data_IF_627068363603
#
_entry.id   IF_627068363603
#
_cell.length_a   1.000
_cell.length_b   1.000
_cell.length_c   1.000
_cell.angle_alpha   90.00
_cell.angle_beta   90.00
_cell.angle_gamma   90.00
#
_symmetry.space_group_name_H-M   'P 1'
#
loop_
_entity.id
_entity.type
_entity.pdbx_description
1 polymer ?
#
# COMPACT_ATOMS: atom_id res chain seq x y z
N UNK A 1 15.19 15.12 -13.47
CA UNK A 1 14.97 14.26 -11.72
C UNK A 1 14.95 15.08 -10.78
N UNK A 2 14.64 16.38 -10.61
CA UNK A 2 14.67 17.61 -9.93
C UNK A 2 12.76 17.45 -9.53
N UNK A 3 12.47 18.04 -10.61
CA UNK A 3 10.77 18.12 -10.79
C UNK A 3 10.22 16.64 -9.63
N UNK A 4 10.17 15.93 -9.72
CA UNK A 4 9.72 14.63 -9.03
C UNK A 4 9.65 14.72 -7.52
N UNK A 5 10.82 15.60 -7.05
CA UNK A 5 10.85 15.29 -5.40
C UNK A 5 9.99 16.74 -5.19
N UNK A 6 9.75 17.56 -5.82
CA UNK A 6 8.92 19.13 -5.29
C UNK A 6 7.69 18.81 -5.36
N UNK A 7 6.90 17.64 -5.85
CA UNK A 7 5.73 17.59 -6.35
C UNK A 7 5.26 16.96 -4.30
N UNK A 8 6.47 16.39 -3.97
CA UNK A 8 6.32 15.53 -2.35
C UNK A 8 6.29 15.90 -0.84
N UNK A 9 6.75 17.59 -1.41
CA UNK A 9 7.16 18.50 -0.61
C UNK A 9 5.77 19.33 -0.01
N UNK A 10 5.54 19.63 -1.35
CA UNK A 10 3.57 20.73 -1.12
C UNK A 10 2.73 20.06 -0.37
N UNK A 11 2.89 18.94 -0.19
CA UNK A 11 1.30 17.74 0.31
C UNK A 11 1.52 18.14 1.76
N UNK A 12 2.53 18.36 2.30
CA UNK A 12 3.02 18.52 3.96
C UNK A 12 2.77 20.00 4.95
N UNK A 13 2.29 20.93 3.75
CA UNK A 13 2.09 22.54 4.60
C UNK A 13 0.63 22.16 3.95
N UNK A 14 -0.30 22.17 4.77
CA UNK A 14 -1.63 22.73 5.12
C UNK A 14 -1.77 23.88 4.92
N UNK A 15 -2.14 24.70 3.36
CA UNK A 15 -2.60 25.98 3.03
C UNK A 15 -3.34 26.00 1.60
N UNK A 16 -4.38 26.38 1.31
CA UNK A 16 -4.69 26.96 0.13
C UNK A 16 -5.04 25.51 -0.62
N UNK A 17 -6.52 25.72 -0.81
CA UNK A 17 -7.47 25.29 -1.66
C UNK A 17 -6.84 26.27 -3.38
N UNK A 18 -6.45 24.80 -4.34
CA UNK A 18 -6.61 25.22 -5.37
C UNK A 18 -6.75 23.81 -5.89
N UNK A 19 -7.87 23.98 -6.82
CA UNK A 19 -8.53 22.82 -7.40
C UNK A 19 -7.05 21.42 -7.88
N UNK A 20 -7.74 20.74 -6.71
CA UNK A 20 -7.06 19.37 -6.05
C UNK A 20 -7.77 18.71 -7.43
N UNK A 21 -6.83 17.92 -8.44
CA UNK A 21 -7.11 16.83 -9.13
C UNK A 21 -7.70 16.03 -8.33
N UNK A 22 -8.52 14.68 -8.46
CA UNK A 22 -9.54 14.09 -8.41
C UNK A 22 -8.43 12.52 -8.01
N UNK A 23 -7.16 12.92 -8.55
CA UNK A 23 -6.19 11.44 -8.17
C UNK A 23 -5.09 11.86 -7.72
N UNK A 24 -4.63 12.96 -7.07
CA UNK A 24 -3.71 13.60 -5.90
C UNK A 24 -3.30 12.62 -4.84
N UNK A 25 -4.59 11.71 -4.33
CA UNK A 25 -4.46 10.80 -3.29
C UNK A 25 -3.59 9.69 -3.76
N UNK A 26 -4.01 9.18 -5.28
CA UNK A 26 -4.11 7.75 -5.71
C UNK A 26 -2.18 7.67 -6.12
N UNK A 27 -1.99 9.57 -6.86
CA UNK A 27 -0.98 9.04 -7.20
C UNK A 27 0.08 9.19 -5.84
N UNK A 28 0.01 9.84 -4.79
CA UNK A 28 1.00 9.77 -3.63
C UNK A 28 0.86 8.33 -2.87
N UNK A 29 -0.15 7.70 -2.81
CA UNK A 29 -0.09 6.33 -2.52
C UNK A 29 1.02 5.16 -3.51
N UNK A 30 0.84 5.23 -4.79
CA UNK A 30 1.76 5.11 -6.13
C UNK A 30 3.11 5.10 -5.76
N UNK A 31 3.95 6.59 -5.29
CA UNK A 31 5.01 7.03 -5.30
C UNK A 31 5.43 6.71 -4.28
N UNK A 32 4.54 6.02 -2.96
CA UNK A 32 5.28 5.97 -1.82
C UNK A 32 5.46 4.78 -1.90
N UNK A 33 4.67 3.29 -2.32
CA UNK A 33 4.70 2.00 -2.11
C UNK A 33 5.96 1.65 -3.45
N UNK A 34 6.31 2.09 -4.02
CA UNK A 34 7.25 2.08 -5.62
C UNK A 34 8.85 2.74 -4.47
N UNK A 35 8.81 3.90 -3.66
CA UNK A 35 9.93 4.08 -3.05
C UNK A 35 10.07 2.93 -1.90
N UNK A 36 9.13 2.54 -0.75
CA UNK A 36 8.93 1.32 -0.01
C UNK A 36 9.82 0.23 -0.63
N UNK A 37 9.01 -0.28 -1.55
CA UNK A 37 9.90 -1.65 -2.68
C UNK A 37 11.27 -1.16 -3.07
N UNK A 38 11.58 -0.30 -3.14
CA UNK A 38 13.30 0.29 -3.43
C UNK A 38 13.98 -0.12 -1.62
N UNK A 39 13.61 0.49 -0.84
CA UNK A 39 13.85 0.25 0.52
C UNK A 39 14.04 -1.19 1.05
N UNK A 40 13.02 -1.83 0.25
CA UNK A 40 12.86 -3.43 0.45
C UNK A 40 14.54 -4.26 -0.06
N UNK A 41 14.84 -3.52 -1.18
CA UNK A 41 15.96 -4.07 -1.61
C UNK A 41 17.29 -3.98 -1.10
N UNK A 42 17.50 -2.81 0.44
CA UNK A 42 18.44 -2.88 1.43
C UNK A 42 18.31 -4.33 2.53
N UNK A 43 17.24 -4.95 2.51
CA UNK A 43 17.19 -5.83 3.31
C UNK A 43 17.87 -6.86 3.56
N UNK A 44 18.89 -7.31 4.34
CA UNK A 44 20.06 -8.34 4.02
C UNK A 44 19.16 -9.80 4.48
N UNK A 45 18.24 -9.87 5.30
CA UNK A 45 17.17 -11.01 5.69
C UNK A 45 16.14 -11.89 4.22
N UNK A 46 16.87 -12.68 3.75
CA UNK A 46 15.99 -12.92 2.53
C UNK A 46 14.66 -13.60 2.71
N UNK A 47 13.57 -13.90 3.76
CA UNK A 47 12.68 -14.51 4.20
C UNK A 47 12.45 -12.87 4.79
N UNK A 48 12.84 -11.74 5.10
CA UNK A 48 12.53 -10.44 5.27
C UNK A 48 12.27 -9.37 4.04
N UNK A 49 13.06 -9.42 3.68
CA UNK A 49 12.75 -8.99 1.77
C UNK A 49 11.65 -9.36 1.23
N UNK A 50 11.72 -10.87 1.15
CA UNK A 50 10.66 -11.27 -0.03
C UNK A 50 9.02 -11.29 0.88
N UNK A 51 8.71 -11.75 2.58
CA UNK A 51 7.85 -11.34 2.45
C UNK A 51 7.35 -9.98 3.24
N UNK A 52 8.23 -8.77 3.31
CA UNK A 52 8.28 -7.45 3.16
C UNK A 52 7.69 -7.10 1.61
N UNK A 53 8.48 -7.37 0.20
CA UNK A 53 8.33 -7.02 -1.05
C UNK A 53 6.43 -7.42 -1.20
N UNK A 54 6.16 -8.77 -0.81
CA UNK A 54 5.03 -9.40 -0.77
C UNK A 54 3.87 -8.47 -0.45
N UNK A 55 4.28 -7.73 1.05
CA UNK A 55 3.20 -6.75 1.80
C UNK A 55 3.01 -5.45 1.01
N UNK A 56 3.87 -5.21 0.85
CA UNK A 56 3.70 -3.82 -0.58
C UNK A 56 3.10 -3.97 -1.37
N UNK A 57 3.49 -5.13 -2.18
CA UNK A 57 2.86 -5.22 -3.52
C UNK A 57 1.40 -5.16 -3.02
N UNK A 58 1.36 -6.15 -2.04
CA UNK A 58 -0.53 -6.48 -1.54
C UNK A 58 -1.27 -5.44 -1.26
N UNK A 59 -0.48 -4.32 -0.78
CA UNK A 59 -1.14 -3.02 0.23
C UNK A 59 -0.93 -1.95 -1.42
N UNK A 60 -0.27 -2.36 -2.26
CA UNK A 60 -0.06 -1.46 -3.32
C UNK A 60 -1.78 -1.76 -4.34
N UNK A 61 -1.60 -3.56 -4.50
CA UNK A 61 -3.15 -3.62 -5.07
C UNK A 61 -4.64 -3.41 -4.26
N UNK A 62 -4.34 -3.60 -3.28
CA UNK A 62 -5.43 -2.85 -1.66
C UNK A 62 -5.97 -1.82 -2.40
N UNK A 63 -5.01 -0.68 -2.37
CA UNK A 63 -5.42 1.19 -2.71
C UNK A 63 -5.90 1.19 -4.16
N UNK A 64 -5.27 0.17 -5.11
CA UNK A 64 -5.72 0.06 -6.83
C UNK A 64 -7.13 -0.38 -7.01
N UNK A 65 -7.48 -1.26 -6.16
CA UNK A 65 -8.91 -1.92 -5.96
C UNK A 65 -9.80 -0.80 -5.42
N UNK A 66 -9.37 -0.34 -4.03
CA UNK A 66 -10.06 0.77 -3.74
C UNK A 66 -10.22 2.59 -4.38
N UNK A 67 -9.68 2.84 -4.82
CA UNK A 67 -9.32 3.72 -5.89
C UNK A 67 -9.82 3.68 -6.95
N UNK A 68 -9.31 2.70 -7.57
CA UNK A 68 -9.41 2.42 -9.19
C UNK A 68 -8.43 2.62 -10.13
N UNK A 69 -8.07 2.59 -10.87
CA UNK A 69 -7.03 2.75 -11.60
C UNK A 69 -6.75 3.60 -12.27
N UNK A 70 -7.34 4.34 -12.67
CA UNK A 70 -7.18 6.19 -13.26
C UNK A 70 -7.83 6.75 -12.46
N UNK A 71 -8.36 6.52 -10.90
CA UNK A 71 -8.73 7.89 -10.71
C UNK A 71 -10.18 8.53 -10.67
N UNK A 72 -10.64 7.80 -11.30
CA UNK A 72 -12.28 8.27 -11.87
C UNK A 72 -12.77 7.13 -12.04
N UNK A 73 -13.58 7.06 -10.78
CA UNK A 73 -14.60 6.42 -10.39
C UNK A 73 -16.10 5.65 -11.25
N UNK A 74 -15.66 5.72 -12.76
CA UNK A 74 -16.39 5.04 -13.59
C UNK A 74 -15.37 3.83 -14.40
N UNK A 75 -14.37 3.63 -13.83
CA UNK A 75 -13.27 2.25 -14.70
C UNK A 75 -14.18 1.23 -14.08
N UNK A 76 -15.54 0.87 -14.11
CA UNK A 76 -15.83 -0.28 -13.48
C UNK A 76 -15.56 -1.61 -14.20
N UNK A 77 -14.79 -1.32 -15.06
CA UNK A 77 -14.22 -2.37 -16.24
C UNK A 77 -13.27 -3.51 -16.14
N UNK A 78 -11.93 -2.91 -14.91
CA UNK A 78 -10.65 -2.53 -15.22
C UNK A 78 -10.61 -3.64 -13.92
N UNK A 79 -11.09 -3.79 -12.99
CA UNK A 79 -11.02 -4.60 -12.15
C UNK A 79 -11.11 -6.34 -12.44
N UNK A 80 -10.83 -6.18 -13.72
CA UNK A 80 -10.83 -8.06 -14.39
C UNK A 80 -9.12 -7.97 -15.30
N UNK A 81 -8.37 -7.07 -15.17
CA UNK A 81 -7.45 -7.32 -15.55
C UNK A 81 -6.32 -7.32 -14.36
N UNK A 82 -6.05 -7.69 -13.34
CA UNK A 82 -5.43 -8.16 -12.48
C UNK A 82 -4.40 -9.13 -12.81
N UNK A 83 -2.90 -8.84 -12.79
CA UNK A 83 -1.95 -9.62 -12.58
C UNK A 83 -2.15 -11.12 -11.20
N UNK A 84 -2.01 -12.03 -11.97
CA UNK A 84 -1.98 -13.36 -11.13
C UNK A 84 -0.80 -13.34 -10.09
N UNK A 85 -0.27 -12.55 -10.01
CA UNK A 85 0.67 -11.82 -8.85
C UNK A 85 0.59 -10.93 -8.13
N UNK A 86 -0.16 -9.78 -8.34
CA UNK A 86 -0.82 -9.06 -7.66
C UNK A 86 -2.45 -9.52 -6.53
N UNK A 87 -2.92 -10.41 -7.42
CA UNK A 87 -4.30 -10.94 -6.76
C UNK A 87 -3.49 -12.36 -5.41
N UNK A 88 -2.36 -12.98 -5.83
CA UNK A 88 -1.50 -13.75 -5.03
C UNK A 88 -0.87 -13.14 -3.84
N UNK A 89 -0.57 -11.67 -3.64
CA UNK A 89 0.55 -10.88 -3.09
C UNK A 89 -0.58 -10.08 -2.23
N UNK A 90 -1.79 -9.98 -2.61
CA UNK A 90 -2.90 -9.39 -1.90
C UNK A 90 -3.59 -10.50 -0.94
N UNK A 91 -3.95 -11.39 -1.44
CA UNK A 91 -4.04 -12.89 -0.91
C UNK A 91 -3.31 -13.21 0.57
N UNK A 92 -1.92 -12.90 0.29
CA UNK A 92 -0.94 -13.73 0.79
C UNK A 92 -0.94 -12.41 2.15
N UNK A 93 -1.06 -11.17 1.38
CA UNK A 93 -0.73 -9.98 2.80
C UNK A 93 -2.23 -10.08 3.38
N UNK A 94 -3.66 -10.19 3.08
CA UNK A 94 -4.84 -10.44 3.78
C UNK A 94 -4.30 -11.65 5.01
N UNK A 95 -4.33 -12.57 4.57
CA UNK A 95 -3.64 -13.72 5.58
C UNK A 95 -2.93 -13.37 6.69
N UNK A 96 -1.93 -12.55 6.33
CA UNK A 96 -0.42 -12.46 7.61
C UNK A 96 -1.45 -11.50 8.05
N UNK A 97 -2.19 -10.25 7.77
CA UNK A 97 -2.63 -9.76 8.75
C UNK A 97 -4.01 -10.20 9.73
N UNK A 98 -4.84 -11.15 9.09
CA UNK A 98 -5.66 -12.22 9.56
C UNK A 98 -5.03 -12.45 10.71
N UNK A 99 -4.25 -13.30 10.40
CA UNK A 99 -2.94 -14.19 11.71
C UNK A 99 -2.31 -13.07 12.62
N UNK A 100 -2.12 -12.05 12.01
CA UNK A 100 -1.14 -10.81 13.06
C UNK A 100 -2.50 -10.67 14.08
N UNK A 101 -4.68 -9.98 13.53
CA UNK A 101 -4.69 -10.08 14.28
C UNK A 101 -5.18 -10.89 15.73
N UNK A 102 -5.34 -12.01 15.11
CA UNK A 102 -5.58 -13.62 15.70
C UNK A 102 -4.83 -13.42 17.30
N UNK A 103 -2.88 -13.38 16.65
CA UNK A 103 -1.47 -13.44 17.75
C UNK A 103 -2.53 -11.98 18.57
N UNK A 104 -2.76 -10.80 18.27
CA UNK A 104 -3.20 -9.71 19.08
C UNK A 104 -3.85 -10.03 20.18
N UNK A 105 -5.42 -10.59 19.42
CA UNK A 105 -6.24 -10.99 20.79
C UNK A 105 -5.92 -11.83 21.42
N UNK A 106 -5.12 -12.80 21.42
CA UNK A 106 -4.74 -14.04 21.85
C UNK A 106 -3.69 -13.44 23.09
N UNK A 107 -2.76 -12.47 23.02
CA UNK A 107 -2.12 -11.87 23.16
C UNK A 107 -2.43 -10.83 24.19
N UNK A 108 -3.43 -10.35 24.10
CA UNK A 108 -4.50 -9.53 24.90
C UNK A 108 -5.51 -10.26 26.37
N UNK A 109 -5.90 -11.52 25.65
CA UNK A 109 -6.40 -12.26 26.93
C UNK A 109 -5.55 -13.07 27.94
N UNK A 110 -3.82 -13.18 27.44
CA UNK A 110 -2.90 -13.21 28.38
C UNK A 110 -3.00 -12.36 29.68
N UNK A 111 -2.53 -11.47 28.73
CA UNK A 111 -1.99 -10.05 29.59
C UNK A 111 -3.41 -9.57 30.63
N UNK A 112 -4.49 -10.25 30.27
CA UNK A 112 -5.80 -10.07 31.12
C UNK A 112 -5.96 -11.16 32.33
N UNK A 113 -5.35 -12.21 32.24
CA UNK A 113 -5.31 -12.98 33.30
C UNK A 113 -3.96 -13.12 34.12
N UNK A 114 -3.08 -12.28 34.05
CA UNK A 114 -1.87 -11.57 34.66
C UNK A 114 -2.58 -10.51 35.52
#
# INVERSE_FOLDING_TARGET
SQKLHDHALLATSGTSASTESNNAPLWNARMRTRELMRIMNCVQCNKCRFHGKIAVLGLSTAFQILLGRTGDGADGGDLLVMHRVELAALMTTMSKYSTAIDYCTQMQQQAAKE
#
